data_IF_823350254408
#
_entry.id   IF_823350254408
#
_cell.length_a   1.000
_cell.length_b   1.000
_cell.length_c   1.000
_cell.angle_alpha   90.00
_cell.angle_beta   90.00
_cell.angle_gamma   90.00
#
_symmetry.space_group_name_H-M   'P 1'
#
loop_
_entity.id
_entity.type
_entity.pdbx_description
1 polymer ?
#
# COMPACT_ATOMS: atom_id res chain seq x y z
N UNK A 1 4.87 -65.74 -24.16
CA UNK A 1 5.74 -64.27 -24.01
C UNK A 1 5.16 -63.52 -23.59
N UNK A 2 5.47 -63.15 -21.82
CA UNK A 2 4.91 -61.91 -21.09
C UNK A 2 5.56 -60.48 -21.57
N UNK A 3 4.74 -59.47 -21.45
CA UNK A 3 5.62 -58.54 -21.83
C UNK A 3 5.31 -57.82 -20.58
N UNK A 4 6.99 -57.63 -19.62
CA UNK A 4 6.92 -56.60 -18.89
C UNK A 4 6.24 -55.37 -18.74
N UNK A 5 5.20 -54.79 -18.54
CA UNK A 5 4.69 -53.37 -18.00
C UNK A 5 5.86 -53.16 -16.80
N UNK A 6 7.13 -52.68 -17.85
CA UNK A 6 7.65 -51.50 -16.20
C UNK A 6 6.82 -50.37 -16.18
N UNK A 7 6.06 -50.05 -14.39
CA UNK A 7 5.44 -48.72 -14.43
C UNK A 7 6.57 -47.65 -14.23
N UNK A 8 6.77 -46.58 -15.55
CA UNK A 8 7.46 -45.43 -15.04
C UNK A 8 7.23 -44.35 -13.53
N UNK A 9 7.33 -44.91 -12.69
CA UNK A 9 7.36 -43.81 -11.52
C UNK A 9 7.39 -42.18 -12.14
N UNK A 10 6.90 -41.88 -12.81
CA UNK A 10 6.93 -39.78 -12.56
C UNK A 10 7.59 -39.11 -11.55
N UNK A 11 8.51 -39.21 -11.61
CA UNK A 11 8.89 -38.69 -10.24
C UNK A 11 8.66 -36.87 -10.41
N UNK A 12 8.39 -36.92 -9.14
CA UNK A 12 7.78 -34.96 -9.27
C UNK A 12 9.04 -34.23 -9.24
N UNK A 13 8.89 -33.55 -10.19
CA UNK A 13 10.04 -32.46 -10.50
C UNK A 13 9.66 -31.47 -9.57
N UNK A 14 10.17 -31.33 -8.36
CA UNK A 14 10.19 -29.92 -7.57
C UNK A 14 10.91 -29.02 -8.36
N UNK A 15 10.15 -28.06 -8.83
CA UNK A 15 10.85 -26.92 -9.51
C UNK A 15 11.13 -25.79 -8.58
N UNK A 16 12.75 -25.75 -8.01
CA UNK A 16 12.43 -24.96 -6.75
C UNK A 16 12.64 -23.49 -7.52
N UNK A 17 11.49 -22.69 -7.93
CA UNK A 17 11.95 -21.22 -8.43
C UNK A 17 12.83 -20.40 -7.41
N UNK A 18 14.02 -20.21 -7.42
CA UNK A 18 14.51 -19.31 -6.62
C UNK A 18 14.23 -18.09 -6.99
N UNK A 19 13.13 -17.74 -6.21
CA UNK A 19 13.00 -16.37 -5.84
C UNK A 19 13.56 -15.21 -5.76
N UNK A 20 14.43 -15.12 -6.82
CA UNK A 20 14.89 -13.88 -6.80
C UNK A 20 13.91 -12.65 -6.07
N UNK A 21 14.76 -12.27 -4.77
CA UNK A 21 13.93 -11.21 -3.87
C UNK A 21 14.02 -9.41 -4.89
N UNK A 22 13.49 -9.55 -5.86
CA UNK A 22 13.76 -7.66 -6.04
C UNK A 22 12.91 -7.04 -5.17
N UNK A 23 13.53 -6.40 -4.69
CA UNK A 23 13.68 -5.16 -3.78
C UNK A 23 12.55 -4.19 -4.76
N UNK A 24 11.05 -4.02 -3.88
CA UNK A 24 10.85 -2.17 -4.62
C UNK A 24 11.78 -1.42 -4.34
N UNK A 25 12.12 -0.38 -5.02
CA UNK A 25 12.90 0.42 -4.81
C UNK A 25 12.16 1.71 -5.03
N UNK A 26 10.95 1.98 -6.10
CA UNK A 26 10.53 3.05 -6.23
C UNK A 26 8.76 2.92 -6.76
N UNK A 27 7.72 3.53 -6.45
CA UNK A 27 6.06 3.57 -6.47
C UNK A 27 6.50 4.92 -7.12
N UNK A 28 5.30 4.80 -8.48
CA UNK A 28 5.68 6.07 -9.16
C UNK A 28 4.15 6.17 -10.07
N UNK A 29 2.99 7.21 -9.47
CA UNK A 29 1.93 7.63 -10.22
C UNK A 29 1.71 8.82 -11.06
N UNK A 30 1.35 8.41 -11.78
CA UNK A 30 1.71 9.70 -13.11
C UNK A 30 -0.02 9.86 -13.27
N UNK A 31 -0.39 10.74 -13.82
CA UNK A 31 -2.20 10.99 -14.63
C UNK A 31 -1.71 12.50 -15.39
N UNK A 32 -3.04 13.05 -15.86
CA UNK A 32 -2.11 14.17 -16.72
C UNK A 32 -2.28 15.49 -15.85
N UNK A 33 -2.23 15.48 -14.42
CA UNK A 33 -2.09 16.53 -13.91
C UNK A 33 -0.67 16.78 -13.45
N UNK A 34 0.21 15.59 -14.07
CA UNK A 34 1.45 15.42 -13.08
C UNK A 34 2.00 14.10 -12.38
N UNK A 35 3.32 14.14 -11.47
CA UNK A 35 3.81 12.30 -11.21
C UNK A 35 4.03 12.64 -9.51
N UNK A 36 3.46 11.26 -9.01
CA UNK A 36 4.21 11.60 -7.82
C UNK A 36 5.04 10.56 -7.46
N UNK A 37 6.28 10.32 -6.81
CA UNK A 37 6.92 9.66 -6.57
C UNK A 37 7.42 9.15 -5.42
N UNK A 38 7.85 7.77 -4.95
CA UNK A 38 7.75 6.88 -3.91
C UNK A 38 9.43 6.35 -3.83
N UNK A 39 10.57 7.10 -3.43
CA UNK A 39 11.75 6.30 -3.45
C UNK A 39 12.25 5.60 -2.30
N UNK A 40 12.37 4.78 -2.48
CA UNK A 40 12.58 3.49 -1.00
C UNK A 40 14.13 3.10 -1.03
N UNK A 41 14.61 3.28 0.02
CA UNK A 41 16.53 3.54 0.52
C UNK A 41 16.31 2.45 1.63
N UNK A 42 16.70 1.30 1.47
CA UNK A 42 17.47 -0.13 2.06
C UNK A 42 18.93 0.15 2.98
N UNK A 43 18.57 -0.16 4.33
CA UNK A 43 20.16 -0.03 5.04
C UNK A 43 20.30 -1.61 4.64
N UNK A 44 21.29 -1.70 5.83
CA UNK A 44 22.25 -3.23 6.22
C UNK A 44 20.98 -4.40 7.08
N UNK A 45 20.32 -5.15 6.27
CA UNK A 45 19.26 -5.77 6.71
C UNK A 45 18.00 -5.80 5.96
N UNK A 46 18.10 -5.25 5.17
CA UNK A 46 16.78 -4.98 3.87
C UNK A 46 15.50 -4.09 4.45
N UNK A 47 16.06 -3.31 5.76
CA UNK A 47 14.77 -2.25 6.47
C UNK A 47 14.79 -0.91 5.70
N UNK A 48 13.73 -0.27 5.23
CA UNK A 48 13.93 1.10 4.66
C UNK A 48 14.16 1.89 5.84
N UNK A 49 15.03 2.89 5.55
CA UNK A 49 15.73 3.68 6.28
C UNK A 49 15.31 5.00 5.84
N UNK A 50 14.93 5.16 4.35
CA UNK A 50 14.39 6.62 4.14
C UNK A 50 13.26 6.26 2.77
N UNK A 51 12.57 7.30 2.98
CA UNK A 51 11.34 7.40 1.79
C UNK A 51 11.66 8.76 1.26
N UNK A 52 12.14 8.68 -0.10
CA UNK A 52 12.16 10.46 -0.87
C UNK A 52 10.69 10.36 -1.28
N UNK A 53 10.34 11.53 -1.46
CA UNK A 53 8.85 11.76 -1.93
C UNK A 53 9.08 13.06 -3.09
N UNK A 54 8.46 12.93 -4.20
CA UNK A 54 8.95 14.03 -5.06
C UNK A 54 7.32 14.02 -5.87
N UNK A 55 7.02 15.67 -6.31
CA UNK A 55 5.73 15.62 -6.93
C UNK A 55 6.24 16.57 -7.86
N UNK A 56 5.79 16.45 -8.94
CA UNK A 56 5.77 17.04 -10.03
C UNK A 56 4.93 17.62 -10.57
N UNK A 57 4.07 18.95 -10.48
CA UNK A 57 3.19 19.30 -10.90
C UNK A 57 3.14 20.74 -11.65
N UNK A 58 2.58 21.24 -12.79
CA UNK A 58 2.17 22.30 -13.30
C UNK A 58 3.41 22.99 -13.33
N UNK A 59 4.97 22.33 -14.07
CA UNK A 59 6.22 22.28 -14.04
C UNK A 59 7.03 23.08 -13.04
N UNK A 60 6.07 22.83 -12.09
CA UNK A 60 7.01 22.72 -10.48
C UNK A 60 7.49 21.33 -9.98
N UNK A 61 8.29 21.26 -9.27
CA UNK A 61 8.52 20.35 -8.21
C UNK A 61 9.28 20.33 -7.09
N UNK A 62 8.57 19.66 -5.88
CA UNK A 62 8.67 19.49 -4.65
C UNK A 62 9.27 18.49 -4.26
N UNK A 63 10.66 18.21 -3.77
CA UNK A 63 10.90 17.41 -2.84
C UNK A 63 11.07 17.07 -1.74
N UNK A 64 10.66 16.32 -0.89
CA UNK A 64 10.70 15.71 0.60
C UNK A 64 11.76 14.18 1.09
N UNK A 65 12.94 14.60 2.01
CA UNK A 65 13.25 13.15 2.17
C UNK A 65 12.57 12.84 3.77
N UNK A 66 12.17 12.10 4.23
CA UNK A 66 12.17 11.16 5.13
C UNK A 66 13.09 9.90 5.40
N UNK A 67 13.24 10.23 6.71
CA UNK A 67 14.12 8.81 7.13
C UNK A 67 13.02 8.41 8.07
N UNK A 68 13.71 7.22 7.99
CA UNK A 68 12.64 6.03 8.97
C UNK A 68 13.79 5.14 10.11
N UNK A 69 13.73 5.36 11.13
CA UNK A 69 14.22 5.34 12.49
C UNK A 69 13.35 4.04 13.04
N UNK A 70 14.28 3.37 13.61
CA UNK A 70 13.66 1.89 14.60
C UNK A 70 13.52 1.82 15.75
N UNK A 71 13.11 2.18 16.67
CA UNK A 71 13.64 1.97 18.36
C UNK A 71 12.71 0.95 18.84
N UNK A 72 12.90 -0.48 18.82
CA UNK A 72 12.22 -1.26 19.84
C UNK A 72 10.77 -1.40 18.97
N UNK A 73 9.67 -1.15 19.61
CA UNK A 73 7.80 -1.58 18.80
C UNK A 73 7.61 0.40 18.19
N UNK A 74 8.35 1.23 18.27
CA UNK A 74 8.54 2.22 17.72
C UNK A 74 9.09 2.35 16.34
N UNK A 75 8.68 3.32 15.49
CA UNK A 75 9.11 3.53 14.40
C UNK A 75 8.80 4.87 14.03
N UNK A 76 10.03 5.93 13.93
CA UNK A 76 10.06 7.54 13.89
C UNK A 76 10.34 8.11 12.37
N UNK A 77 9.09 8.42 11.75
CA UNK A 77 9.49 9.41 10.23
C UNK A 77 10.00 10.51 9.91
N UNK A 78 10.73 11.06 9.98
CA UNK A 78 10.75 12.69 10.20
C UNK A 78 11.56 13.05 8.84
N UNK A 79 11.13 14.07 8.42
CA UNK A 79 11.92 14.42 7.46
C UNK A 79 12.90 15.56 7.63
N UNK A 80 14.20 16.13 6.62
CA UNK A 80 15.67 16.06 6.69
C UNK A 80 15.82 17.45 8.24
N UNK A 81 14.73 18.06 8.39
CA UNK A 81 14.23 19.28 9.00
C UNK A 81 13.47 19.05 10.29
N UNK A 82 12.87 17.67 10.45
CA UNK A 82 12.28 17.44 11.72
C UNK A 82 10.88 18.72 11.62
N UNK A 83 10.59 19.13 10.43
CA UNK A 83 9.34 19.87 10.68
C UNK A 83 7.84 18.98 10.47
N UNK A 84 7.97 17.66 10.05
CA UNK A 84 7.35 16.79 9.54
C UNK A 84 7.41 15.27 9.98
N UNK A 85 7.23 15.12 11.42
CA UNK A 85 7.35 13.61 12.29
C UNK A 85 6.32 13.16 12.38
N UNK A 86 6.10 11.75 11.87
CA UNK A 86 5.23 10.88 12.25
C UNK A 86 6.07 9.75 13.04
N UNK A 87 5.16 9.40 13.86
CA UNK A 87 5.36 8.30 15.08
C UNK A 87 3.85 7.00 15.19
N UNK A 88 5.00 5.86 14.48
CA UNK A 88 4.01 4.87 14.53
C UNK A 88 5.03 3.33 15.47
N UNK A 89 3.76 3.55 16.30
CA UNK A 89 3.49 2.21 17.67
C UNK A 89 3.10 0.76 16.76
N UNK A 90 4.40 -0.51 16.85
CA UNK A 90 3.77 -1.52 16.76
C UNK A 90 3.62 -2.59 17.62
N UNK A 91 2.39 -3.38 17.46
CA UNK A 91 2.22 -4.47 18.12
C UNK A 91 2.18 -6.03 17.33
N UNK A 92 2.80 -6.91 17.68
CA UNK A 92 2.20 -8.08 17.11
C UNK A 92 2.87 -7.83 15.54
N UNK A 93 3.77 -6.94 15.30
CA UNK A 93 4.64 -6.61 13.92
C UNK A 93 4.06 -6.03 12.67
N UNK A 94 2.85 -5.33 13.68
CA UNK A 94 1.90 -4.46 13.08
C UNK A 94 1.58 -2.86 13.51
N UNK A 95 1.61 -1.98 12.77
CA UNK A 95 1.02 -0.47 13.22
C UNK A 95 -0.08 -0.98 13.74
N UNK A 96 -0.02 -0.64 15.25
CA UNK A 96 -1.26 -0.40 16.30
C UNK A 96 -1.79 0.87 15.96
N UNK A 97 -0.99 1.62 16.18
CA UNK A 97 -1.43 3.14 16.45
C UNK A 97 0.05 4.10 15.62
N UNK A 98 -0.39 5.38 15.37
CA UNK A 98 0.63 6.60 15.09
C UNK A 98 -0.04 7.71 15.67
N UNK A 99 0.92 8.70 15.49
CA UNK A 99 0.72 10.16 15.49
C UNK A 99 1.23 11.06 14.27
N UNK A 100 -0.07 11.86 13.33
CA UNK A 100 0.43 12.24 12.29
C UNK A 100 1.57 13.42 12.44
N UNK A 101 1.69 14.40 11.83
CA UNK A 101 2.73 15.55 12.06
C UNK A 101 2.04 17.08 12.44
N UNK A 102 0.67 16.80 12.20
CA UNK A 102 -0.01 17.55 13.27
C UNK A 102 -0.81 17.35 14.86
N UNK A 103 -0.17 15.88 15.06
CA UNK A 103 -0.26 15.76 16.38
C UNK A 103 -1.78 15.05 16.41
N UNK A 104 -2.15 14.43 15.50
CA UNK A 104 -3.53 14.01 15.62
C UNK A 104 -3.04 12.21 15.46
N UNK A 105 -3.69 11.61 16.59
CA UNK A 105 -3.28 10.74 16.93
C UNK A 105 -4.49 9.59 16.01
N UNK A 106 -3.59 8.34 16.01
CA UNK A 106 -4.50 7.10 15.42
C UNK A 106 -4.49 5.71 15.55
N UNK A 107 -5.62 5.01 16.01
CA UNK A 107 -5.71 3.49 16.70
C UNK A 107 -6.03 2.89 14.81
N UNK A 108 -6.00 1.48 14.70
CA UNK A 108 -5.25 0.45 13.60
C UNK A 108 -6.18 -1.04 14.19
N UNK A 109 -7.19 -1.29 13.56
CA UNK A 109 -7.65 -2.39 13.76
C UNK A 109 -7.90 -3.47 13.10
N UNK A 110 -7.76 -4.85 13.30
CA UNK A 110 -7.37 -5.65 12.63
C UNK A 110 -8.31 -6.85 12.81
N UNK A 111 -8.80 -7.60 11.80
CA UNK A 111 -9.39 -8.79 12.20
C UNK A 111 -8.43 -10.11 11.01
N UNK A 112 -8.30 -11.19 11.60
CA UNK A 112 -7.74 -12.36 10.76
C UNK A 112 -6.62 -11.70 9.78
N UNK A 113 -5.52 -10.85 10.63
CA UNK A 113 -4.38 -10.34 10.18
C UNK A 113 -4.55 -9.09 8.77
N UNK A 114 -6.06 -8.78 8.62
CA UNK A 114 -6.14 -7.51 7.52
C UNK A 114 -6.90 -6.65 8.28
N UNK A 115 -5.92 -5.13 7.85
CA UNK A 115 -6.77 -3.81 8.17
C UNK A 115 -8.17 -3.55 8.27
N UNK A 116 -8.59 -3.17 9.48
CA UNK A 116 -10.09 -3.42 8.96
C UNK A 116 -11.05 -1.74 9.60
N UNK A 117 -10.13 -1.50 9.78
CA UNK A 117 -10.57 0.09 10.56
C UNK A 117 -9.08 1.08 11.01
N UNK A 118 -8.76 2.27 10.51
CA UNK A 118 -8.51 3.27 10.66
C UNK A 118 -9.08 4.46 11.22
N UNK A 119 -9.16 4.60 12.72
CA UNK A 119 -9.45 5.23 13.77
C UNK A 119 -8.95 6.58 13.83
N UNK A 120 -9.43 8.14 13.46
CA UNK A 120 -8.64 9.17 13.61
C UNK A 120 -9.49 9.88 15.11
N UNK A 121 -8.63 10.21 15.97
CA UNK A 121 -8.94 10.38 17.59
C UNK A 121 -8.60 12.03 17.15
N UNK A 122 -9.54 12.63 17.52
CA UNK A 122 -9.17 14.83 17.35
C UNK A 122 -9.91 14.57 18.78
N UNK A 123 -9.29 15.63 19.67
CA UNK A 123 -9.33 16.18 20.64
C UNK A 123 -9.32 17.95 20.76
N UNK A 124 -11.17 17.64 21.18
CA UNK A 124 -10.83 19.52 21.13
C UNK A 124 -11.75 19.90 22.49
N UNK A 125 -11.55 21.42 22.83
CA UNK A 125 -12.44 22.17 23.94
C UNK A 125 -13.78 22.12 22.91
N UNK A 126 -14.83 21.75 23.67
CA UNK A 126 -16.31 22.39 23.87
C UNK A 126 -16.40 23.56 24.27
N UNK A 127 -17.69 24.47 23.79
CA UNK A 127 -18.16 25.93 24.42
C UNK A 127 -17.85 25.94 25.92
N UNK A 128 -17.87 25.11 26.78
CA UNK A 128 -17.65 25.00 28.04
C UNK A 128 -16.57 24.89 29.13
N UNK A 129 -14.97 24.62 27.97
CA UNK A 129 -13.93 24.41 28.63
C UNK A 129 -13.95 23.27 28.70
N UNK A 130 -14.44 21.76 28.46
CA UNK A 130 -14.40 20.47 28.31
C UNK A 130 -13.43 19.93 27.16
N UNK A 131 -12.76 18.98 27.42
CA UNK A 131 -11.90 18.28 26.48
C UNK A 131 -12.99 17.47 26.10
N UNK A 132 -13.25 17.05 24.76
CA UNK A 132 -14.04 16.35 24.24
C UNK A 132 -13.09 15.32 22.95
N UNK A 133 -13.77 14.02 22.96
CA UNK A 133 -12.97 13.36 22.35
C UNK A 133 -13.95 12.81 20.80
N UNK A 134 -13.50 13.13 19.56
CA UNK A 134 -14.39 12.48 18.62
C UNK A 134 -13.20 11.52 18.44
N UNK A 135 -14.18 10.81 17.67
CA UNK A 135 -13.61 9.07 16.72
C UNK A 135 -14.44 9.35 15.26
N UNK A 136 -13.45 9.20 14.34
CA UNK A 136 -13.74 9.11 12.60
C UNK A 136 -12.98 8.03 12.35
N UNK A 137 -13.45 6.87 12.41
CA UNK A 137 -13.23 5.53 11.24
C UNK A 137 -13.27 5.66 10.14
N UNK A 138 -12.03 5.02 9.12
CA UNK A 138 -12.43 4.63 8.39
C UNK A 138 -12.16 3.53 7.90
N UNK A 139 -13.14 2.39 7.45
CA UNK A 139 -13.27 1.29 7.36
C UNK A 139 -12.91 0.60 6.13
N UNK A 140 -12.12 -0.25 5.78
CA UNK A 140 -11.94 -1.27 5.19
C UNK A 140 -12.38 -2.60 5.03
N UNK A 141 -13.17 -3.08 3.82
CA UNK A 141 -14.01 -3.78 4.01
C UNK A 141 -13.31 -5.24 2.71
N UNK A 142 -13.24 -5.98 3.31
CA UNK A 142 -12.52 -7.35 2.63
C UNK A 142 -13.75 -8.35 1.97
N UNK A 143 -13.60 -8.79 0.58
CA UNK A 143 -14.76 -10.00 0.76
C UNK A 143 -13.59 -11.30 -0.15
N UNK A 144 -13.52 -12.45 -0.04
CA UNK A 144 -12.75 -13.52 -0.26
C UNK A 144 -10.96 -13.25 -0.15
N UNK A 145 -10.99 -12.24 0.80
CA UNK A 145 -9.55 -11.68 1.24
C UNK A 145 -9.02 -10.97 0.26
N UNK A 146 -10.15 -10.09 -0.30
CA UNK A 146 -9.47 -9.08 -1.23
C UNK A 146 -10.29 -7.73 -0.59
N UNK A 147 -9.17 -6.42 -0.89
CA UNK A 147 -9.69 -5.44 -0.29
C UNK A 147 -10.73 -4.46 -1.04
N UNK A 148 -12.23 -4.57 -1.18
CA UNK A 148 -13.27 -4.82 -1.67
C UNK A 148 -13.56 -2.77 -1.77
N UNK A 149 -13.37 -2.09 -0.61
CA UNK A 149 -13.69 -1.14 -0.25
C UNK A 149 -13.17 -0.42 1.02
N UNK A 150 -12.60 0.91 0.68
CA UNK A 150 -12.36 1.83 1.81
C UNK A 150 -13.28 2.80 1.45
N UNK A 151 -13.73 3.43 3.49
CA UNK A 151 -14.65 4.30 3.02
C UNK A 151 -15.95 4.48 1.80
N UNK A 152 -16.04 3.08 1.75
CA UNK A 152 -17.95 2.90 0.41
C UNK A 152 -17.22 2.73 -0.91
N UNK A 153 -15.48 3.76 -1.51
CA UNK A 153 -14.97 3.33 -2.61
C UNK A 153 -15.23 1.88 -3.26
N UNK A 154 -15.33 1.47 -4.03
CA UNK A 154 -15.68 0.03 -4.45
C UNK A 154 -14.62 -0.49 -5.55
N UNK A 155 -13.94 -1.97 -5.40
CA UNK A 155 -13.07 -2.80 -6.50
C UNK A 155 -13.68 -3.80 -6.64
N UNK A 156 -13.50 -4.18 -8.04
CA UNK A 156 -14.01 -5.34 -7.89
C UNK A 156 -12.65 -6.00 -9.05
N UNK A 157 -12.79 -7.58 -8.41
CA UNK A 157 -11.81 -8.61 -8.39
C UNK A 157 -11.86 -9.41 -9.38
N UNK A 158 -10.81 -9.36 -10.24
CA UNK A 158 -10.85 -11.10 -10.75
C UNK A 158 -10.24 -12.05 -10.07
N UNK A 159 -9.76 -13.21 -10.84
CA UNK A 159 -9.12 -14.80 -10.43
C UNK A 159 -8.25 -13.91 -10.52
N UNK A 160 -7.07 -13.03 -11.20
CA UNK A 160 -5.11 -12.89 -11.35
C UNK A 160 -5.16 -12.46 -9.49
N UNK A 161 -4.06 -13.30 -9.37
CA UNK A 161 -3.23 -13.19 -8.24
C UNK A 161 -2.18 -12.22 -8.12
N UNK A 162 -2.61 -11.43 -6.94
CA UNK A 162 -1.80 -10.46 -6.47
C UNK A 162 -0.12 -11.26 -6.14
N UNK A 163 0.71 -10.32 -6.63
CA UNK A 163 2.11 -11.38 -6.21
C UNK A 163 2.79 -9.71 -6.41
N UNK A 164 2.74 -9.41 -5.01
CA UNK A 164 3.46 -8.54 -4.57
C UNK A 164 4.89 -8.38 -4.30
N UNK A 165 5.76 -7.20 -4.31
CA UNK A 165 7.40 -7.54 -4.00
C UNK A 165 7.62 -6.39 -3.15
N UNK A 166 6.70 -6.19 -1.71
CA UNK A 166 6.47 -5.02 -0.98
C UNK A 166 5.53 -4.40 0.01
N UNK A 167 5.11 -3.49 -1.83
CA UNK A 167 3.56 -3.06 -1.49
C UNK A 167 2.43 -3.16 -1.94
N UNK A 168 1.57 -3.17 -1.23
CA UNK A 168 0.36 -3.84 -1.90
C UNK A 168 -0.30 -3.01 -2.87
N UNK A 169 -0.54 -3.56 -4.37
CA UNK A 169 -1.09 -2.43 -5.10
C UNK A 169 -1.98 -1.96 -5.25
N UNK A 170 -3.24 -2.64 -4.80
CA UNK A 170 -4.59 -2.64 -4.34
C UNK A 170 -5.06 -1.09 -3.41
N UNK A 171 -3.61 -1.17 -2.58
CA UNK A 171 -3.46 0.40 -1.23
C UNK A 171 -2.75 1.45 -2.46
N UNK A 172 -2.29 1.04 -3.17
CA UNK A 172 -1.47 2.13 -4.65
C UNK A 172 -3.51 2.50 -5.63
N UNK A 173 -3.93 1.89 -5.84
CA UNK A 173 -5.08 2.23 -6.56
C UNK A 173 -6.10 3.15 -5.96
N UNK A 174 -6.06 2.41 -4.00
CA UNK A 174 -6.82 3.48 -3.34
C UNK A 174 -6.35 4.82 -3.30
N UNK A 175 -4.89 4.95 -3.05
CA UNK A 175 -4.15 6.14 -2.42
C UNK A 175 -4.05 7.03 -3.72
N UNK A 176 -4.19 6.16 -5.06
CA UNK A 176 -4.18 7.59 -6.21
C UNK A 176 -5.14 7.41 -7.44
N UNK A 177 -6.00 6.24 -7.76
CA UNK A 177 -7.20 6.30 -8.23
C UNK A 177 -8.73 6.95 -7.69
N UNK A 178 -8.76 5.93 -6.46
CA UNK A 178 -9.57 6.90 -6.17
C UNK A 178 -9.76 7.49 -4.75
N UNK A 179 -8.18 8.22 -4.24
CA UNK A 179 -8.41 8.91 -3.72
C UNK A 179 -8.58 8.88 -1.87
N UNK A 180 -8.88 7.42 -1.73
CA UNK A 180 -9.20 7.35 -0.35
C UNK A 180 -8.29 6.78 0.87
N UNK A 181 -7.19 7.09 0.11
CA UNK A 181 -5.94 7.44 0.87
C UNK A 181 -5.28 8.63 0.46
N UNK A 182 -5.66 9.89 0.77
CA UNK A 182 -5.06 11.35 1.11
C UNK A 182 -3.28 11.89 1.15
N UNK A 183 -3.45 11.16 2.72
CA UNK A 183 -2.46 11.66 3.39
C UNK A 183 -0.56 10.56 3.42
N UNK A 184 0.29 11.26 3.32
CA UNK A 184 1.43 10.00 2.96
C UNK A 184 1.60 9.97 4.91
N UNK A 185 0.74 9.97 5.94
CA UNK A 185 0.55 9.59 7.24
C UNK A 185 -0.01 7.87 6.87
N UNK A 186 -0.77 8.20 6.05
CA UNK A 186 -1.73 6.62 5.97
C UNK A 186 -1.18 5.89 4.84
N UNK A 187 -0.31 6.54 3.59
CA UNK A 187 0.37 5.35 3.40
C UNK A 187 1.61 4.82 3.52
N UNK A 188 2.48 5.60 4.31
CA UNK A 188 3.60 4.81 4.95
C UNK A 188 3.65 3.78 5.18
N UNK A 189 2.89 3.32 6.44
CA UNK A 189 2.42 1.97 6.99
C UNK A 189 2.31 1.00 5.92
N UNK A 190 2.10 1.11 4.64
CA UNK A 190 1.73 0.18 3.94
C UNK A 190 2.75 -0.02 3.04
N UNK A 191 4.19 1.31 2.41
CA UNK A 191 4.90 1.03 1.86
C UNK A 191 6.32 0.28 2.70
N UNK A 192 6.29 0.73 4.32
CA UNK A 192 7.00 -0.27 4.88
C UNK A 192 6.22 -1.97 5.30
N UNK A 193 5.14 -2.21 4.47
CA UNK A 193 4.57 -3.45 4.87
C UNK A 193 4.18 -3.84 6.36
N UNK A 194 3.77 -2.71 6.79
CA UNK A 194 3.05 -3.22 8.41
C UNK A 194 1.90 -3.63 8.39
N UNK A 195 0.90 -3.09 7.56
CA UNK A 195 -0.34 -3.00 7.71
C UNK A 195 -0.96 -4.45 7.74
N UNK A 196 -0.67 -5.78 7.98
CA UNK A 196 -1.24 -7.34 7.97
C UNK A 196 -1.19 -7.55 6.24
N UNK A 197 -1.95 -7.99 6.15
CA UNK A 197 -2.33 -9.05 4.51
C UNK A 197 -2.65 -8.09 3.63
N UNK A 198 -2.02 -8.51 2.57
CA UNK A 198 -2.45 -7.85 0.86
C UNK A 198 -3.87 -7.98 0.72
N UNK A 199 -4.30 -7.55 -0.39
CA UNK A 199 -5.60 -8.47 -1.27
C UNK A 199 -4.62 -9.59 -1.93
N UNK A 200 -5.83 -10.56 -2.25
CA UNK A 200 -5.09 -12.12 -2.88
C UNK A 200 -5.22 -12.12 -3.97
N UNK A 201 -6.11 -11.11 -4.67
CA UNK A 201 -6.04 -11.27 -6.05
C UNK A 201 -5.84 -9.58 -6.54
N UNK A 202 -5.81 -9.62 -7.95
CA UNK A 202 -6.17 -8.04 -8.18
C UNK A 202 -6.84 -7.56 -9.20
N UNK A 203 -7.79 -6.60 -8.35
CA UNK A 203 -8.89 -5.94 -9.03
C UNK A 203 -8.74 -5.64 -10.70
N UNK A 204 -9.92 -5.73 -11.33
CA UNK A 204 -10.36 -5.74 -13.05
C UNK A 204 -10.75 -4.43 -12.86
N UNK A 205 -11.59 -3.37 -12.16
CA UNK A 205 -12.34 -2.25 -12.61
C UNK A 205 -12.69 -1.67 -10.81
N UNK A 206 -13.04 -0.49 -10.99
CA UNK A 206 -13.79 0.68 -9.91
C UNK A 206 -15.04 1.30 -10.54
N UNK A 207 -16.07 0.99 -9.45
CA UNK A 207 -17.30 1.57 -9.83
C UNK A 207 -17.85 3.02 -9.05
N UNK A 208 -16.72 3.59 -8.35
CA UNK A 208 -16.81 4.33 -7.39
C UNK A 208 -16.85 5.89 -8.67
N UNK A 209 -15.65 5.75 -9.14
CA UNK A 209 -15.57 7.34 -9.80
C UNK A 209 -15.97 7.02 -11.52
N UNK A 210 -17.05 8.04 -11.97
CA UNK A 210 -17.65 8.22 -13.07
C UNK A 210 -17.70 6.94 -14.12
N UNK A 211 -18.33 6.03 -13.37
CA UNK A 211 -18.45 4.38 -13.98
C UNK A 211 -17.72 3.30 -13.51
N UNK A 212 -17.60 2.16 -14.26
CA UNK A 212 -16.67 0.86 -14.32
C UNK A 212 -15.40 1.48 -15.43
N UNK A 213 -14.56 2.09 -14.12
CA UNK A 213 -13.21 2.35 -14.85
C UNK A 213 -12.47 0.81 -14.95
N UNK A 214 -11.57 0.14 -15.88
CA UNK A 214 -11.08 -0.88 -16.16
C UNK A 214 -9.84 -0.49 -15.48
N UNK A 215 -9.05 -1.74 -15.28
CA UNK A 215 -7.49 -1.68 -14.52
C UNK A 215 -6.83 -2.84 -15.31
N UNK A 216 -5.87 -2.56 -16.33
CA UNK A 216 -4.40 -3.09 -17.59
C UNK A 216 -3.42 -3.12 -16.52
N UNK A 217 -2.60 -4.19 -16.38
CA UNK A 217 -1.57 -4.64 -15.57
C UNK A 217 -0.38 -4.98 -16.89
N UNK A 218 0.94 -4.57 -16.54
CA UNK A 218 1.86 -5.41 -17.04
C UNK A 218 2.81 -5.76 -15.98
N UNK A 219 3.52 -6.66 -16.39
CA UNK A 219 4.33 -7.61 -15.78
C UNK A 219 5.89 -7.69 -15.76
N UNK A 220 6.53 -7.47 -14.88
CA UNK A 220 7.78 -8.11 -15.30
C UNK A 220 8.10 -9.60 -15.35
N UNK A 221 9.29 -10.36 -15.74
CA UNK A 221 9.69 -11.57 -16.02
C UNK A 221 9.17 -12.42 -14.89
N UNK A 222 9.25 -12.08 -14.41
CA UNK A 222 9.35 -12.83 -12.69
C UNK A 222 8.16 -12.68 -12.20
N UNK A 223 6.92 -12.48 -12.70
CA UNK A 223 5.45 -12.30 -12.85
C UNK A 223 5.21 -11.35 -11.63
N UNK A 224 5.67 -10.59 -11.40
CA UNK A 224 5.74 -9.31 -10.47
C UNK A 224 4.77 -8.11 -11.61
N UNK A 225 4.12 -7.27 -10.69
CA UNK A 225 3.30 -6.27 -11.21
C UNK A 225 4.25 -4.97 -11.81
N UNK A 226 4.60 -4.69 -12.74
CA UNK A 226 5.15 -3.65 -13.27
C UNK A 226 4.32 -2.71 -13.09
N UNK A 227 3.01 -2.49 -13.53
CA UNK A 227 2.41 -0.97 -13.80
C UNK A 227 1.01 -1.74 -13.86
N UNK A 228 0.46 -1.00 -13.18
CA UNK A 228 -0.92 -0.47 -13.39
C UNK A 228 -1.46 0.75 -14.47
N UNK A 229 -2.51 0.66 -15.02
CA UNK A 229 -3.20 1.74 -15.62
C UNK A 229 -4.30 1.43 -15.63
N UNK A 230 -5.00 2.75 -15.46
CA UNK A 230 -6.35 2.70 -15.94
C UNK A 230 -6.41 4.00 -16.92
N UNK A 231 -7.63 3.79 -17.81
CA UNK A 231 -8.30 4.54 -18.63
C UNK A 231 -9.45 5.05 -18.49
N UNK A 232 -9.87 6.48 -17.98
CA UNK A 232 -11.24 7.12 -18.41
C UNK A 232 -11.10 7.94 -19.30
N UNK A 233 -12.33 7.57 -20.14
CA UNK A 233 -12.24 8.39 -22.14
C UNK A 233 -10.88 9.06 -22.60
N UNK A 234 -10.42 10.29 -22.54
CA UNK A 234 -8.88 10.48 -22.96
C UNK A 234 -7.87 10.35 -21.95
N UNK A 235 -8.17 10.08 -20.61
CA UNK A 235 -7.13 10.24 -19.60
C UNK A 235 -6.96 8.88 -19.29
N UNK A 236 -5.37 8.78 -18.97
CA UNK A 236 -4.48 7.57 -18.49
C UNK A 236 -3.63 8.08 -17.03
N UNK A 237 -4.12 6.78 -16.44
CA UNK A 237 -3.51 7.63 -15.17
C UNK A 237 -2.98 5.89 -14.96
N UNK A 238 -1.47 6.14 -14.53
CA UNK A 238 -0.44 5.05 -14.55
C UNK A 238 0.09 4.82 -13.24
N UNK A 239 0.58 3.67 -12.45
CA UNK A 239 0.58 3.39 -11.17
C UNK A 239 2.51 2.40 -11.64
N UNK A 240 3.35 2.74 -11.46
CA UNK A 240 4.92 1.78 -12.16
C UNK A 240 5.22 1.47 -10.48
N UNK A 241 6.13 0.43 -11.03
CA UNK A 241 6.88 -0.27 -9.69
C UNK A 241 7.78 -0.80 -10.45
N UNK A 242 8.96 -0.19 -9.44
CA UNK A 242 11.01 -0.46 -10.02
C UNK A 242 11.61 -0.86 -8.49
#
# INVERSE_FOLDING_TARGET
MRQNNEDYELGTVEVIVNKVEKTLTKVIFSDYLGTIEYTLTYGEGGQIEKIGYTVEAEGETQEMIYNVKREGEQILIADEEEAETFTYVLKDGKIASYVDAYGTSFRLEYTDNYLTSVIGVYEGENEDGEIEKEEYPVEYKYTDNNLVAIDGGGLKFGEQKNITNGVDPVICIYKFILTAITENSDFFPHLLGLCGNSSANLPTSSDVIYGNLPFTYTYEEWGGIKSINCTDEEDVSTISFE
#
